data_IF_074378439639
#
_entry.id   IF_074378439639
#
_cell.length_a   1.000
_cell.length_b   1.000
_cell.length_c   1.000
_cell.angle_alpha   90.00
_cell.angle_beta   90.00
_cell.angle_gamma   90.00
#
_symmetry.space_group_name_H-M   'P 1'
#
loop_
_entity.id
_entity.type
_entity.pdbx_description
1 polymer ?
#
# COMPACT_ATOMS: atom_id res chain seq x y z
N UNK A 1 18.32 12.14 -14.21
CA UNK A 1 17.70 12.36 -12.72
C UNK A 1 16.60 13.20 -12.79
N UNK A 2 15.89 12.84 -12.46
CA UNK A 2 14.40 13.17 -12.16
C UNK A 2 14.04 13.78 -11.31
N UNK A 3 13.84 14.87 -10.78
CA UNK A 3 13.47 15.87 -9.91
C UNK A 3 13.10 14.84 -8.68
N UNK A 4 12.00 13.79 -9.41
CA UNK A 4 11.37 12.76 -8.07
C UNK A 4 12.50 12.33 -7.54
N UNK A 5 13.48 11.58 -8.30
CA UNK A 5 14.63 11.55 -7.81
C UNK A 5 15.57 11.50 -6.27
N UNK A 6 15.68 13.30 -6.99
CA UNK A 6 16.13 13.99 -5.97
C UNK A 6 15.40 14.57 -4.97
N UNK A 7 14.15 14.80 -5.05
CA UNK A 7 13.07 14.85 -4.12
C UNK A 7 13.35 13.97 -2.80
N UNK A 8 12.68 12.40 -3.18
CA UNK A 8 12.91 11.23 -2.94
C UNK A 8 14.05 11.12 -1.86
N UNK A 9 15.20 11.30 -2.25
CA UNK A 9 16.55 11.22 -1.86
C UNK A 9 16.89 12.09 -0.99
N UNK A 10 16.53 13.23 -0.76
CA UNK A 10 16.03 14.56 -0.29
C UNK A 10 15.33 13.87 1.31
N UNK A 11 13.91 13.84 1.13
CA UNK A 11 13.40 13.10 2.11
C UNK A 11 13.91 11.86 3.12
N UNK A 12 14.38 11.08 2.02
CA UNK A 12 14.79 9.88 3.18
C UNK A 12 15.23 10.09 4.56
N UNK A 13 16.72 10.77 4.79
CA UNK A 13 17.01 11.32 5.99
C UNK A 13 16.13 11.36 6.97
N UNK A 14 15.05 12.19 6.94
CA UNK A 14 13.98 12.90 7.30
C UNK A 14 13.00 12.34 7.53
N UNK A 15 12.43 11.04 7.24
CA UNK A 15 11.75 9.56 7.59
C UNK A 15 12.39 9.07 8.41
N UNK A 16 13.72 9.02 8.08
CA UNK A 16 14.84 8.02 9.35
C UNK A 16 14.60 8.61 10.50
N UNK A 17 14.57 9.86 10.20
CA UNK A 17 14.89 10.29 11.58
C UNK A 17 12.86 10.70 12.83
N UNK A 18 12.51 10.48 11.85
CA UNK A 18 11.31 10.70 12.19
C UNK A 18 10.17 9.39 13.05
N UNK A 19 10.99 8.02 12.02
CA UNK A 19 10.75 7.04 12.60
C UNK A 19 11.20 6.45 13.50
N UNK A 20 12.69 6.97 13.90
CA UNK A 20 13.15 6.78 15.20
C UNK A 20 12.76 7.35 16.32
N UNK A 21 12.38 8.69 15.90
CA UNK A 21 11.64 9.39 17.26
C UNK A 21 10.33 9.00 17.67
N UNK A 22 9.59 8.57 16.84
CA UNK A 22 7.83 7.79 17.09
C UNK A 22 8.34 6.22 17.90
N UNK A 23 9.59 5.58 17.70
CA UNK A 23 9.60 4.35 18.56
C UNK A 23 10.04 5.14 19.79
N UNK A 24 10.55 6.26 20.18
CA UNK A 24 11.30 6.81 21.28
C UNK A 24 9.86 7.71 22.31
N UNK A 25 9.73 6.91 23.61
CA UNK A 25 9.09 7.91 24.59
C UNK A 25 9.18 9.28 24.56
N UNK A 26 8.74 9.74 23.95
CA UNK A 26 9.41 11.47 24.13
C UNK A 26 7.97 12.09 24.63
N UNK A 27 8.54 13.04 25.29
CA UNK A 27 7.41 14.21 25.99
C UNK A 27 6.45 14.34 25.17
N UNK A 28 4.84 14.65 25.75
CA UNK A 28 4.28 15.16 24.64
C UNK A 28 4.48 16.40 23.65
N UNK A 29 5.14 17.20 24.32
CA UNK A 29 5.26 18.77 24.24
C UNK A 29 6.55 18.52 22.80
N UNK A 30 7.42 17.62 22.90
CA UNK A 30 8.53 17.30 22.60
C UNK A 30 7.97 16.36 20.78
N UNK A 31 6.70 15.76 21.04
CA UNK A 31 5.81 15.20 19.87
C UNK A 31 5.19 16.73 18.84
N UNK A 32 4.56 17.50 20.21
CA UNK A 32 3.82 17.93 18.61
C UNK A 32 5.06 18.84 18.20
N UNK A 33 6.24 19.69 18.57
CA UNK A 33 6.85 20.81 18.38
C UNK A 33 7.73 19.70 17.12
N UNK A 34 7.91 18.54 17.47
CA UNK A 34 8.52 17.28 16.06
C UNK A 34 7.27 17.68 14.93
N UNK A 35 6.07 17.28 15.45
CA UNK A 35 4.75 17.38 14.20
C UNK A 35 4.77 18.78 13.67
N UNK A 36 5.17 19.88 14.23
CA UNK A 36 4.60 21.53 13.94
C UNK A 36 6.16 21.53 12.60
N UNK A 37 7.24 21.15 13.24
CA UNK A 37 8.47 21.39 12.17
C UNK A 37 8.20 20.45 10.76
N UNK A 38 7.51 18.92 10.74
CA UNK A 38 7.30 17.89 10.11
C UNK A 38 6.68 18.79 8.93
N UNK A 39 5.13 19.44 9.55
CA UNK A 39 4.23 19.76 8.84
C UNK A 39 4.58 21.20 7.72
N UNK A 40 5.97 21.95 9.02
CA UNK A 40 6.44 23.07 8.04
C UNK A 40 7.73 22.86 7.17
N UNK A 41 7.91 21.64 7.27
CA UNK A 41 8.57 21.16 5.89
C UNK A 41 8.44 20.20 5.03
N UNK A 42 7.11 20.03 4.91
CA UNK A 42 6.32 19.50 4.08
C UNK A 42 6.70 17.83 4.18
N UNK A 43 7.31 17.73 5.32
CA UNK A 43 7.55 16.31 5.53
C UNK A 43 6.40 15.36 5.81
N UNK A 44 5.45 15.30 4.57
CA UNK A 44 4.18 14.06 5.14
C UNK A 44 4.77 12.87 5.23
N UNK A 45 4.48 11.79 6.23
CA UNK A 45 5.02 10.81 5.85
C UNK A 45 4.68 10.33 4.15
N UNK A 46 5.77 9.31 4.12
CA UNK A 46 5.56 8.71 2.70
C UNK A 46 4.22 8.07 2.62
N UNK A 47 3.05 8.79 2.03
CA UNK A 47 1.39 8.09 1.58
C UNK A 47 1.89 6.92 0.37
N UNK A 48 2.74 7.11 0.11
CA UNK A 48 2.79 6.21 -0.95
C UNK A 48 3.70 5.00 -0.81
N UNK A 49 4.71 5.09 0.27
CA UNK A 49 4.69 3.77 0.86
C UNK A 49 3.76 3.39 2.25
N UNK A 50 3.20 4.18 2.71
CA UNK A 50 2.37 3.60 3.62
C UNK A 50 0.75 3.01 2.75
N UNK A 51 0.72 3.16 1.78
CA UNK A 51 -0.47 2.90 1.01
C UNK A 51 -0.28 1.81 0.68
N UNK A 52 1.10 1.52 -0.22
CA UNK A 52 1.60 0.29 -0.87
C UNK A 52 1.64 -0.54 0.54
N UNK A 53 2.22 -0.21 1.71
CA UNK A 53 2.47 -1.23 2.67
C UNK A 53 1.25 -1.99 3.13
N UNK A 54 -0.32 -0.96 3.38
CA UNK A 54 -1.30 -1.57 3.34
C UNK A 54 -2.36 -2.40 2.54
N UNK A 55 -2.24 -1.86 0.80
CA UNK A 55 -2.24 -2.91 0.06
C UNK A 55 -1.11 -3.69 -0.03
N UNK A 56 -0.20 -3.95 0.11
CA UNK A 56 0.56 -5.58 0.28
C UNK A 56 0.08 -6.41 1.33
N UNK A 57 -0.29 -5.55 2.27
CA UNK A 57 -0.56 -6.34 3.89
C UNK A 57 -1.84 -6.99 3.32
N UNK A 58 -2.48 -6.54 2.87
CA UNK A 58 -4.43 -7.25 2.30
C UNK A 58 -3.84 -8.22 1.01
N UNK A 59 -3.19 -8.23 0.60
CA UNK A 59 -2.63 -9.31 -0.78
C UNK A 59 -2.10 -10.57 -0.11
N UNK A 60 -0.96 -9.99 0.75
CA UNK A 60 -1.28 -11.59 1.59
C UNK A 60 -1.48 -11.84 2.52
N UNK A 61 -2.20 -11.49 3.40
CA UNK A 61 -3.58 -12.25 3.66
C UNK A 61 -4.38 -13.34 3.11
N UNK A 62 -4.47 -12.39 1.78
CA UNK A 62 -5.42 -13.27 1.01
C UNK A 62 -4.31 -14.30 0.54
N UNK A 63 -3.06 -14.05 0.40
CA UNK A 63 -2.46 -15.62 0.26
C UNK A 63 -2.19 -16.59 1.05
N UNK A 64 -2.01 -15.68 2.13
CA UNK A 64 -2.43 -16.67 3.26
C UNK A 64 -3.28 -17.27 3.68
N UNK A 65 -4.70 -17.03 3.32
CA UNK A 65 -5.80 -17.33 3.08
C UNK A 65 -5.71 -18.67 2.48
N UNK A 66 -5.20 -18.60 0.66
CA UNK A 66 -5.85 -19.52 0.24
C UNK A 66 -4.33 -20.24 -0.89
N UNK A 67 -3.12 -20.63 -0.16
CA UNK A 67 -1.94 -20.98 -0.39
C UNK A 67 -2.13 -22.64 0.03
N UNK A 68 -1.45 -23.65 -0.58
CA UNK A 68 -1.08 -24.35 0.28
C UNK A 68 -0.74 -24.24 2.19
N UNK A 69 -1.16 -24.78 2.57
CA UNK A 69 -0.84 -24.70 4.02
C UNK A 69 0.10 -25.53 4.26
N UNK A 70 1.72 -25.30 4.96
CA UNK A 70 2.33 -26.14 5.67
C UNK A 70 1.71 -27.10 6.35
N UNK A 71 1.90 -28.61 6.54
CA UNK A 71 1.51 -29.53 7.68
C UNK A 71 1.97 -29.47 9.12
N UNK A 72 3.19 -29.00 9.53
CA UNK A 72 3.89 -28.58 10.64
C UNK A 72 3.90 -27.07 11.13
N UNK A 73 3.39 -26.19 10.29
CA UNK A 73 3.62 -25.02 11.04
C UNK A 73 2.44 -24.16 9.95
N UNK A 74 1.02 -22.96 10.15
CA UNK A 74 0.86 -22.23 9.34
C UNK A 74 1.77 -21.28 8.78
N UNK A 75 1.39 -20.73 7.67
CA UNK A 75 1.99 -19.94 6.69
C UNK A 75 1.91 -18.79 7.22
N UNK A 76 3.36 -18.17 7.81
CA UNK A 76 3.03 -16.90 8.26
C UNK A 76 3.54 -16.03 7.38
N UNK A 77 2.30 -14.72 7.71
CA UNK A 77 2.02 -13.68 6.85
C UNK A 77 3.60 -12.90 6.44
N UNK A 78 4.45 -12.88 7.20
CA UNK A 78 5.57 -12.60 6.44
C UNK A 78 5.77 -13.21 5.54
N UNK A 79 6.34 -14.69 5.48
CA UNK A 79 6.27 -15.45 3.90
C UNK A 79 5.44 -14.80 2.87
N UNK A 80 4.21 -14.49 3.15
CA UNK A 80 3.12 -13.93 2.43
C UNK A 80 3.47 -12.88 1.44
N UNK A 81 3.50 -11.47 2.50
CA UNK A 81 4.32 -10.36 1.99
C UNK A 81 5.20 -10.13 1.34
N UNK A 82 6.50 -11.64 1.59
CA UNK A 82 7.64 -11.30 0.60
C UNK A 82 7.13 -11.77 -0.71
N UNK A 83 6.52 -12.62 -1.08
CA UNK A 83 5.37 -13.71 -2.11
C UNK A 83 4.88 -12.20 -2.96
N UNK A 84 4.12 -11.32 -1.88
CA UNK A 84 3.26 -10.55 -2.57
C UNK A 84 4.47 -9.39 -3.55
N UNK A 85 5.28 -8.55 -2.49
CA UNK A 85 6.24 -7.87 -3.01
C UNK A 85 7.06 -8.85 -4.59
N UNK A 86 7.44 -9.80 -4.18
CA UNK A 86 7.88 -10.55 -5.75
C UNK A 86 6.74 -10.26 -6.79
N UNK A 87 5.21 -10.89 -6.54
CA UNK A 87 4.44 -10.69 -7.49
C UNK A 87 4.24 -9.23 -8.14
N UNK A 88 4.09 -8.40 -7.18
CA UNK A 88 3.86 -6.83 -7.52
C UNK A 88 5.21 -6.36 -8.43
N UNK A 89 6.71 -6.56 -8.72
CA UNK A 89 7.94 -6.41 -8.50
C UNK A 89 7.78 -5.24 -7.84
N UNK A 90 8.12 -5.33 -6.43
CA UNK A 90 7.91 -4.41 -5.10
C UNK A 90 9.68 -4.19 -5.15
N UNK A 91 10.21 -3.03 -4.91
CA UNK A 91 11.62 -3.09 -4.90
C UNK A 91 12.39 -2.00 -3.93
N UNK A 92 11.37 -1.24 -3.30
CA UNK A 92 11.39 -0.12 -2.19
C UNK A 92 11.73 -0.49 -1.05
N UNK A 93 12.99 -0.51 -0.86
CA UNK A 93 13.74 -0.72 0.44
C UNK A 93 13.20 -0.80 1.39
N UNK A 94 12.33 0.31 1.70
CA UNK A 94 11.10 0.64 2.97
C UNK A 94 10.60 -0.25 3.24
N UNK A 95 10.26 -0.72 2.39
CA UNK A 95 8.94 -1.84 2.51
C UNK A 95 9.69 -3.46 2.52
N UNK A 96 10.45 -3.37 1.61
CA UNK A 96 11.80 -4.89 0.99
C UNK A 96 12.30 -4.90 2.48
N UNK A 97 12.49 -5.42 3.14
CA UNK A 97 13.63 -5.86 4.21
C UNK A 97 14.17 -6.95 3.81
N UNK A 98 15.54 -6.96 3.99
CA UNK A 98 16.72 -7.99 3.75
C UNK A 98 15.96 -9.43 4.92
N UNK A 99 15.46 -10.45 3.86
CA UNK A 99 15.30 -11.81 4.74
C UNK A 99 15.67 -12.94 4.03
N UNK A 100 15.32 -13.81 4.93
CA UNK A 100 15.27 -15.44 4.82
C UNK A 100 14.49 -15.75 3.07
N UNK A 101 15.27 -16.70 2.40
CA UNK A 101 14.56 -16.49 1.05
C UNK A 101 13.04 -17.15 1.05
N UNK A 102 12.73 -16.80 -0.59
CA UNK A 102 11.09 -17.19 -0.24
C UNK A 102 11.65 -18.59 -0.90
N UNK A 103 10.42 -19.16 -0.74
CA UNK A 103 9.98 -20.49 -0.92
C UNK A 103 9.54 -20.94 -1.83
N UNK A 104 10.45 -21.30 -3.20
CA UNK A 104 10.08 -21.21 -4.45
C UNK A 104 8.55 -21.64 -5.39
N UNK A 105 8.31 -22.92 -4.37
CA UNK A 105 7.19 -24.26 -4.72
C UNK A 105 5.78 -23.08 -4.11
N UNK A 106 6.09 -22.01 -3.00
CA UNK A 106 4.93 -21.43 -2.88
C UNK A 106 4.78 -20.44 -3.75
N UNK A 107 6.11 -19.97 -4.11
CA UNK A 107 6.22 -18.43 -5.28
C UNK A 107 5.03 -19.00 -6.44
N UNK A 108 5.65 -20.11 -7.03
CA UNK A 108 5.41 -20.46 -8.24
C UNK A 108 3.45 -20.89 -7.85
N UNK A 109 2.95 -21.35 -6.58
CA UNK A 109 1.75 -21.54 -6.32
C UNK A 109 1.14 -20.29 -6.33
N UNK A 110 1.73 -19.44 -5.94
CA UNK A 110 1.13 -18.15 -5.88
C UNK A 110 0.77 -17.42 -7.05
N UNK A 111 2.06 -17.66 -7.95
CA UNK A 111 1.77 -17.18 -9.46
C UNK A 111 0.71 -18.23 -10.36
N UNK A 112 0.81 -19.14 -10.24
CA UNK A 112 -0.47 -20.15 -10.43
C UNK A 112 -2.12 -19.55 -9.96
N UNK A 113 -2.06 -19.37 -8.91
CA UNK A 113 -3.63 -19.25 -8.56
C UNK A 113 -3.66 -17.79 -8.95
N UNK A 114 -2.89 -16.65 -9.48
CA UNK A 114 -3.88 -14.96 -9.27
C UNK A 114 -3.73 -14.96 -10.60
N UNK A 115 -4.98 -14.54 -11.20
CA UNK A 115 -4.52 -14.02 -12.59
C UNK A 115 -4.50 -12.67 -12.86
N UNK A 116 -4.87 -11.54 -11.39
CA UNK A 116 -5.31 -10.20 -11.63
C UNK A 116 -4.84 -9.26 -10.52
N UNK A 117 -4.22 -8.36 -10.26
CA UNK A 117 -4.40 -7.67 -8.87
C UNK A 117 -4.73 -6.38 -9.73
N UNK A 118 -5.95 -5.72 -9.19
CA UNK A 118 -5.60 -4.08 -9.42
C UNK A 118 -6.10 -3.60 -8.20
N UNK A 119 -5.93 -2.26 -7.73
CA UNK A 119 -6.27 -1.36 -7.04
C UNK A 119 -6.57 -0.19 -7.49
N UNK A 120 -8.39 0.05 -7.28
CA UNK A 120 -8.92 0.90 -7.52
C UNK A 120 -9.11 2.14 -6.56
N UNK A 121 -9.29 3.40 -6.61
CA UNK A 121 -9.47 4.49 -5.73
C UNK A 121 -10.16 5.09 -6.12
N UNK A 122 -11.79 5.84 -5.49
CA UNK A 122 -12.90 6.01 -5.76
C UNK A 122 -13.40 7.03 -4.71
N UNK A 123 -13.84 8.55 -5.43
CA UNK A 123 -14.19 9.23 -4.62
C UNK A 123 -15.64 8.43 -3.68
N UNK A 124 -15.71 9.29 -2.63
CA UNK A 124 -17.19 8.98 -1.71
C UNK A 124 -17.50 10.10 -1.55
N UNK A 125 -18.73 10.37 -3.04
CA UNK A 125 -19.39 11.08 -2.45
C UNK A 125 -20.93 11.14 -1.20
N UNK A 126 -19.74 11.41 -0.26
CA UNK A 126 -20.82 11.63 0.67
C UNK A 126 -21.79 12.92 0.96
N UNK A 127 -23.21 13.12 0.37
CA UNK A 127 -24.14 14.35 0.48
C UNK A 127 -24.25 14.51 1.71
N UNK A 128 -23.55 15.39 2.54
CA UNK A 128 -24.24 16.33 3.50
C UNK A 128 -24.56 17.36 2.65
N UNK A 129 -26.32 17.93 2.70
CA UNK A 129 -26.46 18.93 1.79
C UNK A 129 -26.37 19.90 1.69
N UNK A 130 -25.25 20.42 2.85
CA UNK A 130 -24.30 21.33 3.06
C UNK A 130 -22.79 21.76 2.26
N UNK A 131 -22.59 20.52 2.43
CA UNK A 131 -20.93 21.05 2.24
C UNK A 131 -21.07 20.04 0.59
N UNK A 132 -20.60 20.45 -0.65
CA UNK A 132 -20.35 19.45 -1.87
C UNK A 132 -18.76 19.31 -2.07
N UNK A 133 -18.26 18.87 -0.84
CA UNK A 133 -17.02 18.34 -0.42
C UNK A 133 -16.78 16.82 -0.54
N UNK A 134 -16.14 16.30 -1.45
CA UNK A 134 -15.70 14.86 -0.89
C UNK A 134 -15.00 15.15 0.13
N UNK A 135 -15.13 13.96 1.60
CA UNK A 135 -14.67 13.77 2.63
C UNK A 135 -14.11 12.53 2.70
N UNK A 136 -14.31 11.55 1.71
CA UNK A 136 -13.57 10.14 2.28
C UNK A 136 -13.93 9.73 0.25
N UNK A 137 -12.75 8.93 0.64
CA UNK A 137 -11.98 8.11 -0.51
C UNK A 137 -12.19 6.58 -0.45
N UNK A 138 -13.06 5.55 -1.28
CA UNK A 138 -12.46 4.14 -1.25
C UNK A 138 -11.25 3.65 -2.14
N UNK A 139 -10.66 2.84 -1.07
CA UNK A 139 -9.54 1.93 -1.88
C UNK A 139 -10.28 0.73 -1.78
N UNK A 140 -10.38 -0.08 -3.33
CA UNK A 140 -10.70 -1.33 -3.25
C UNK A 140 -9.31 -1.98 -3.78
N UNK A 141 -9.33 -2.80 -3.28
CA UNK A 141 -8.35 -3.88 -4.04
C UNK A 141 -8.93 -5.01 -4.95
N UNK A 142 -9.13 -5.55 -6.11
CA UNK A 142 -9.36 -6.44 -6.86
C UNK A 142 -8.46 -7.61 -6.76
N UNK A 143 -8.30 -8.91 -5.98
CA UNK A 143 -7.57 -9.62 -6.28
C UNK A 143 -8.67 -11.27 -7.04
N UNK A 144 -8.48 -11.56 -8.62
CA UNK A 144 -8.56 -11.71 -9.68
C UNK A 144 -7.91 -13.57 -9.43
N UNK A 145 -8.90 -14.23 -9.25
CA UNK A 145 -7.90 -16.19 -9.03
C UNK A 145 -8.79 -16.93 -9.18
N UNK A 146 -8.15 -18.23 -9.46
CA UNK A 146 -8.45 -19.50 -9.73
C UNK A 146 -9.02 -20.26 -8.69
N UNK A 147 -10.24 -20.67 -8.29
CA UNK A 147 -10.83 -21.65 -7.30
C UNK A 147 -11.57 -22.52 -8.16
N UNK A 148 -11.49 -23.59 -7.95
CA UNK A 148 -12.26 -25.07 -8.13
C UNK A 148 -12.07 -24.86 -10.28
N UNK A 149 -11.12 -24.89 -10.20
CA UNK A 149 -11.07 -24.71 -11.99
C UNK A 149 -12.16 -23.11 -12.22
N UNK A 150 -12.45 -21.94 -11.61
CA UNK A 150 -13.05 -21.18 -11.78
C UNK A 150 -12.47 -19.82 -11.77
N UNK A 151 -12.34 -18.60 -12.91
CA UNK A 151 -11.94 -17.42 -12.24
C UNK A 151 -13.01 -16.44 -11.36
N UNK A 152 -12.50 -16.48 -10.37
CA UNK A 152 -12.95 -15.35 -9.29
C UNK A 152 -12.27 -14.31 -8.66
N UNK A 153 -13.32 -13.13 -8.29
CA UNK A 153 -12.50 -11.91 -7.72
C UNK A 153 -12.88 -11.98 -6.16
N UNK A 154 -12.44 -11.35 -5.29
CA UNK A 154 -12.11 -10.75 -3.59
C UNK A 154 -11.96 -9.43 -3.78
N UNK A 155 -12.96 -8.37 -3.12
CA UNK A 155 -12.36 -7.62 -3.44
C UNK A 155 -12.48 -7.06 -1.36
N UNK A 156 -11.81 -6.40 -1.50
CA UNK A 156 -11.38 -5.75 0.03
C UNK A 156 -11.08 -3.81 -0.40
N UNK A 157 -12.03 -3.63 0.40
CA UNK A 157 -12.59 -2.11 0.33
C UNK A 157 -12.38 -1.52 1.87
N UNK A 158 -11.65 -0.41 1.49
CA UNK A 158 -10.70 0.51 2.61
C UNK A 158 -11.35 2.07 2.71
N UNK A 159 -11.84 2.35 3.77
CA UNK A 159 -12.16 3.48 3.26
C UNK A 159 -10.62 4.71 3.72
N UNK A 160 -10.51 6.17 3.22
CA UNK A 160 -9.32 6.55 2.98
C UNK A 160 -9.80 7.97 3.33
N UNK A 161 -8.72 8.87 4.18
CA UNK A 161 -9.20 10.20 3.90
C UNK A 161 -7.83 10.66 2.67
N UNK A 162 -8.33 12.39 1.97
CA UNK A 162 -7.99 12.79 1.18
C UNK A 162 -6.18 12.33 1.34
N UNK A 163 -5.67 12.98 2.45
CA UNK A 163 -4.32 12.93 2.78
C UNK A 163 -3.61 11.99 3.07
N UNK A 164 -4.10 10.72 2.82
CA UNK A 164 -4.11 9.36 3.03
C UNK A 164 -4.18 8.53 1.45
N UNK A 165 -3.74 9.23 0.65
CA UNK A 165 -4.18 8.89 -0.58
C UNK A 165 -2.58 9.61 -1.73
N UNK A 166 -2.16 8.30 -2.34
CA UNK A 166 -1.03 8.38 -3.42
C UNK A 166 -0.78 9.42 -3.98
N UNK A 167 0.60 9.98 -3.85
CA UNK A 167 0.95 11.40 -4.63
C UNK A 167 0.12 11.58 -6.42
N UNK A 168 0.32 10.29 -6.68
CA UNK A 168 -0.34 9.84 -8.34
C UNK A 168 -1.46 9.93 -7.93
N UNK A 169 -2.08 9.38 -7.30
CA UNK A 169 -3.90 9.66 -7.15
C UNK A 169 -4.42 10.66 -7.10
N UNK A 170 -3.78 11.76 -6.23
CA UNK A 170 -4.17 13.41 -5.46
C UNK A 170 -3.94 13.96 -6.68
N UNK A 171 -2.29 13.69 -8.08
CA UNK A 171 -1.98 14.72 -8.45
C UNK A 171 -3.23 14.34 -10.08
N UNK A 172 -3.65 13.24 -9.66
CA UNK A 172 -4.54 12.72 -11.30
C UNK A 172 -5.47 13.18 -11.10
N UNK A 173 -6.16 13.46 -9.83
CA UNK A 173 -7.70 13.91 -9.70
C UNK A 173 -7.40 15.91 -9.52
N UNK A 174 -6.86 16.46 -9.39
CA UNK A 174 -6.66 17.97 -9.36
C UNK A 174 -6.14 18.08 -10.88
N UNK A 175 -5.73 16.98 -11.73
CA UNK A 175 -5.61 17.37 -13.42
C UNK A 175 -7.12 17.09 -14.17
N UNK A 176 -7.70 16.10 -13.79
CA UNK A 176 -8.73 14.99 -14.47
C UNK A 176 -9.71 15.14 -13.76
N UNK A 177 -10.53 15.53 -12.45
CA UNK A 177 -11.11 15.80 -11.82
C UNK A 177 -11.51 13.91 -10.90
N UNK A 178 -12.38 14.40 -9.88
CA UNK A 178 -12.33 12.82 -9.05
C UNK A 178 -12.98 12.23 -9.62
N UNK A 179 -12.51 11.43 -10.87
CA UNK A 179 -13.04 10.04 -11.19
C UNK A 179 -12.34 8.67 -10.87
N UNK A 180 -13.21 7.10 -10.82
CA UNK A 180 -12.09 6.09 -10.66
C UNK A 180 -11.02 6.03 -11.00
N UNK A 181 -10.18 5.99 -10.46
CA UNK A 181 -8.49 5.52 -11.16
C UNK A 181 -7.77 3.90 -10.42
N UNK A 182 -7.70 3.32 -11.45
CA UNK A 182 -7.25 1.88 -11.18
C UNK A 182 -5.72 1.77 -12.01
N UNK A 183 -5.50 1.11 -11.05
CA UNK A 183 -4.19 0.95 -11.04
C UNK A 183 -3.45 -0.96 -10.73
N UNK A 184 -2.92 -1.41 -11.86
CA UNK A 184 -2.60 -2.99 -12.08
C UNK A 184 -1.89 -3.37 -11.77
N UNK A 185 -1.66 -3.78 -10.57
CA UNK A 185 -0.47 -4.24 -9.80
C UNK A 185 0.74 -5.92 -10.26
N UNK A 186 -0.62 -6.86 -10.65
CA UNK A 186 -0.20 -8.16 -11.44
C UNK A 186 -1.12 -8.84 -12.38
N UNK A 187 -0.68 -8.95 -13.19
CA UNK A 187 1.15 -9.10 -13.81
C UNK A 187 1.08 -7.35 -13.98
N UNK A 188 2.35 -7.36 -14.23
CA UNK A 188 2.72 -5.68 -14.25
C UNK A 188 2.68 -5.60 -15.98
N UNK A 189 2.34 -5.02 -16.77
CA UNK A 189 2.52 -4.62 -18.00
C UNK A 189 4.20 -4.63 -18.72
#
# INVERSE_FOLDING_TARGET
>A
MKERELSRLLKKPFYTVIKYLHQKDLPKEVKNALNDIFNVLEIEPDNDISNRQEVYQSIAKFLQKNLPQPRSEPLRITQCLRITYKLCREFDEQLVKEGSEINPTLLEAAKALILTIKVNYEPKVNYEPELLKVQTYNRQIEIYYIKENKPIVTRIEQELDRDSLPEDVRSEWLREGEKKLTFKLYPKE
#
